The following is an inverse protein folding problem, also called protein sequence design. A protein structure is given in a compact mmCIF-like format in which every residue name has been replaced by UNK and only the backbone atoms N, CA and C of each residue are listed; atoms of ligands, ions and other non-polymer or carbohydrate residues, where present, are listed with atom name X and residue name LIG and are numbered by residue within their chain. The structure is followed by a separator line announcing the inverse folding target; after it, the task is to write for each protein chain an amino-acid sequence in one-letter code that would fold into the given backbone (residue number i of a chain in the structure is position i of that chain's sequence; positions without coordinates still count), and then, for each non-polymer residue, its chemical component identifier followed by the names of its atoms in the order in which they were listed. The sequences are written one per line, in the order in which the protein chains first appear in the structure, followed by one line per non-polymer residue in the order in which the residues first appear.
data_IF_319131800548
#
_entry.id   IF_319131800548
#
_cell.length_a   1.000
_cell.length_b   1.000
_cell.length_c   1.000
_cell.angle_alpha   90.00
_cell.angle_beta   90.00
_cell.angle_gamma   90.00
#
_symmetry.space_group_name_H-M   'P 1'
#
loop_
_entity.id
_entity.type
_entity.pdbx_description
1 polymer ?
#
# COMPACT_ATOMS: atom_id res chain seq x y z
N UNK A 1 26.61 -28.77 82.66
CA UNK A 1 26.12 -29.47 81.11
C UNK A 1 25.09 -29.97 81.65
N UNK A 2 23.98 -29.78 80.65
CA UNK A 2 22.31 -29.54 80.29
C UNK A 2 21.42 -30.93 80.05
N UNK A 3 20.79 -31.15 80.44
CA UNK A 3 19.59 -32.33 80.05
C UNK A 3 19.18 -31.36 78.90
N UNK A 4 18.60 -31.84 77.51
CA UNK A 4 17.68 -31.58 76.89
C UNK A 4 17.20 -32.35 76.23
N UNK A 5 15.36 -32.41 76.86
CA UNK A 5 14.22 -33.03 76.10
C UNK A 5 14.29 -32.52 74.85
N UNK A 6 13.84 -33.00 73.70
CA UNK A 6 13.21 -32.58 72.35
C UNK A 6 12.22 -33.01 72.42
N UNK A 7 11.36 -31.50 72.31
CA UNK A 7 9.88 -31.53 72.03
C UNK A 7 9.61 -31.48 70.39
N UNK A 8 8.72 -32.98 70.08
CA UNK A 8 7.79 -33.16 68.86
C UNK A 8 7.13 -32.25 68.53
N UNK A 9 7.04 -30.94 67.65
CA UNK A 9 6.14 -30.20 67.24
C UNK A 9 5.73 -30.56 66.32
N UNK A 10 3.91 -30.87 65.87
CA UNK A 10 3.58 -31.13 64.55
C UNK A 10 2.64 -30.03 64.08
N UNK A 11 3.87 -29.72 63.09
CA UNK A 11 3.26 -28.38 61.85
C UNK A 11 1.99 -28.61 61.08
N UNK A 12 1.01 -28.49 60.81
CA UNK A 12 -0.10 -28.90 60.15
C UNK A 12 0.39 -27.95 59.03
N UNK A 13 0.49 -28.45 57.97
CA UNK A 13 0.24 -27.85 56.34
C UNK A 13 -0.90 -27.52 55.75
N UNK A 14 -1.36 -26.36 55.71
CA UNK A 14 -2.66 -25.65 54.97
C UNK A 14 -2.14 -25.82 53.19
N UNK A 15 -2.69 -27.14 52.82
CA UNK A 15 -2.67 -27.05 51.16
C UNK A 15 -3.18 -25.83 50.76
N UNK A 16 -2.29 -24.73 49.67
CA UNK A 16 -3.31 -23.75 48.86
C UNK A 16 -3.18 -23.99 47.49
N UNK A 17 -4.16 -24.62 47.34
CA UNK A 17 -4.55 -24.74 45.69
C UNK A 17 -4.42 -24.11 44.68
N UNK A 18 -2.93 -23.51 44.11
CA UNK A 18 -2.83 -22.99 42.96
C UNK A 18 -3.40 -23.54 41.35
N UNK A 19 -4.47 -23.43 41.26
CA UNK A 19 -5.28 -23.24 40.17
C UNK A 19 -4.73 -22.76 39.59
N UNK A 20 -3.02 -22.95 38.42
CA UNK A 20 -2.51 -22.08 37.66
C UNK A 20 -3.58 -22.05 36.31
N UNK A 21 -4.00 -20.96 35.75
CA UNK A 21 -4.43 -20.61 34.53
C UNK A 21 -3.56 -21.59 33.48
N UNK A 22 -3.79 -22.77 32.64
CA UNK A 22 -3.22 -23.13 32.06
C UNK A 22 -2.99 -22.44 30.37
N UNK A 23 -2.22 -21.43 29.92
CA UNK A 23 -2.26 -21.26 28.88
C UNK A 23 -1.80 -22.05 27.89
N UNK A 24 -2.42 -22.03 26.89
CA UNK A 24 -2.26 -22.61 25.90
C UNK A 24 -1.42 -22.84 25.16
N UNK A 25 -0.53 -23.89 25.22
CA UNK A 25 0.52 -23.80 24.80
C UNK A 25 0.86 -23.75 23.18
N UNK A 26 -0.45 -24.46 22.14
CA UNK A 26 0.11 -24.83 21.06
C UNK A 26 0.47 -23.53 20.28
N UNK A 27 1.53 -23.20 19.45
CA UNK A 27 2.07 -22.40 18.87
C UNK A 27 0.89 -21.62 18.01
N UNK A 28 0.56 -20.31 18.51
CA UNK A 28 -0.40 -19.81 17.73
C UNK A 28 -0.11 -19.28 16.60
N UNK A 29 -1.15 -19.52 15.23
CA UNK A 29 -0.61 -18.73 13.93
C UNK A 29 -0.21 -17.53 14.03
N UNK A 30 0.65 -16.85 13.25
CA UNK A 30 1.17 -15.35 13.28
C UNK A 30 0.43 -14.88 12.68
N UNK A 31 -0.08 -13.96 13.22
CA UNK A 31 -1.28 -12.75 12.98
C UNK A 31 -1.24 -12.60 11.59
N UNK A 32 -1.90 -11.32 10.72
CA UNK A 32 -2.07 -11.71 9.53
C UNK A 32 -2.31 -9.95 8.99
N UNK A 33 -1.03 -9.11 8.32
CA UNK A 33 -1.99 -8.32 8.22
C UNK A 33 -2.19 -8.28 6.54
N UNK A 34 -3.65 -7.48 6.40
CA UNK A 34 -3.93 -7.68 4.77
C UNK A 34 -4.01 -5.30 4.45
N UNK A 35 -3.23 -5.67 3.69
CA UNK A 35 -2.73 -4.31 2.96
C UNK A 35 -4.08 -4.10 1.80
N UNK A 36 -4.95 -3.50 1.39
CA UNK A 36 -5.80 -3.56 0.18
C UNK A 36 -6.04 -2.23 -0.08
N UNK A 37 -5.79 -2.21 -1.98
CA UNK A 37 -4.93 -1.12 -2.64
C UNK A 37 -6.14 0.00 -2.92
N UNK A 38 -7.26 -0.30 -1.97
CA UNK A 38 -8.23 0.62 -2.17
C UNK A 38 -9.65 0.34 -3.56
N UNK A 39 -10.97 1.50 -3.53
CA UNK A 39 -11.42 0.80 -4.60
C UNK A 39 -12.03 -0.69 -3.92
N UNK A 40 -11.99 -1.09 -2.90
CA UNK A 40 -12.14 -3.18 -3.08
C UNK A 40 -13.90 -2.55 -3.57
N UNK A 41 -14.52 -3.55 -4.34
CA UNK A 41 -15.57 -4.03 -4.85
C UNK A 41 -16.14 -5.10 -3.88
N UNK A 42 -17.68 -4.72 -3.49
CA UNK A 42 -18.32 -5.57 -2.91
C UNK A 42 -18.53 -7.26 -3.12
N UNK A 43 -18.46 -7.15 -4.58
CA UNK A 43 -18.47 -8.56 -5.23
C UNK A 43 -17.00 -9.58 -5.62
N UNK A 44 -15.86 -8.29 -5.17
CA UNK A 44 -14.87 -9.29 -4.55
C UNK A 44 -14.78 -10.28 -3.85
N UNK A 45 -15.35 -11.34 -4.12
CA UNK A 45 -15.59 -12.65 -3.04
C UNK A 45 -14.24 -13.33 -2.75
N UNK A 46 -12.95 -13.17 -3.94
CA UNK A 46 -11.39 -13.74 -3.07
C UNK A 46 -11.02 -12.63 -2.26
N UNK A 47 -11.29 -11.51 -2.09
CA UNK A 47 -10.42 -10.61 -1.21
C UNK A 47 -11.35 -11.25 0.05
N UNK A 48 -12.90 -10.71 0.15
CA UNK A 48 -13.58 -10.89 1.58
C UNK A 48 -13.99 -12.11 2.13
N UNK A 49 -13.91 -13.51 1.63
CA UNK A 49 -14.07 -14.47 1.61
C UNK A 49 -12.21 -15.20 2.39
N UNK A 50 -10.98 -14.80 1.75
CA UNK A 50 -9.85 -15.20 2.43
C UNK A 50 -9.81 -14.10 3.78
N UNK A 51 -9.85 -12.91 4.02
CA UNK A 51 -9.96 -12.03 5.84
C UNK A 51 -11.05 -13.29 6.60
N UNK A 52 -12.08 -13.69 6.15
CA UNK A 52 -12.74 -14.19 7.16
C UNK A 52 -12.34 -15.64 7.47
N UNK A 53 -11.45 -16.13 6.41
CA UNK A 53 -10.68 -17.67 6.12
C UNK A 53 -9.30 -17.32 7.65
N UNK A 54 -8.80 -16.36 7.08
CA UNK A 54 -7.47 -16.12 8.15
C UNK A 54 -8.23 -15.76 9.16
N UNK A 55 -9.07 -14.75 9.50
CA UNK A 55 -9.97 -14.69 11.15
C UNK A 55 -10.20 -15.91 11.63
N UNK A 56 -10.09 -17.31 11.00
CA UNK A 56 -10.73 -18.61 11.48
C UNK A 56 -12.03 -18.88 11.15
N UNK A 57 -12.40 -19.09 9.98
CA UNK A 57 -13.68 -18.90 9.02
C UNK A 57 -15.06 -18.42 9.60
N UNK A 58 -16.40 -18.93 8.90
CA UNK A 58 -17.49 -18.27 9.08
C UNK A 58 -17.89 -18.36 10.52
N UNK A 59 -18.45 -17.44 11.21
CA UNK A 59 -18.67 -16.59 12.54
C UNK A 59 -17.32 -15.93 13.02
N UNK A 60 -15.94 -15.75 12.53
CA UNK A 60 -14.88 -14.82 12.80
C UNK A 60 -15.89 -13.68 13.29
N UNK A 61 -15.51 -12.81 14.54
CA UNK A 61 -16.07 -11.54 14.88
C UNK A 61 -14.73 -10.63 14.56
N UNK A 62 -15.95 -9.55 13.26
CA UNK A 62 -14.65 -8.78 13.68
C UNK A 62 -15.50 -7.07 13.97
N UNK A 63 -14.35 -6.02 14.39
CA UNK A 63 -14.44 -4.81 14.48
C UNK A 63 -14.25 -3.82 13.16
N UNK A 64 -15.00 -3.47 12.70
CA UNK A 64 -15.16 -2.21 11.65
C UNK A 64 -14.77 -0.52 11.89
N UNK A 65 -13.62 -0.29 11.91
CA UNK A 65 -13.20 1.00 12.44
C UNK A 65 -13.48 1.64 10.59
N UNK A 66 -14.37 2.78 10.71
CA UNK A 66 -14.43 3.19 9.73
C UNK A 66 -14.04 4.81 10.13
N UNK A 67 -13.06 5.07 10.66
CA UNK A 67 -12.48 6.20 11.10
C UNK A 67 -11.79 7.65 10.32
N UNK A 68 -11.65 6.62 9.19
CA UNK A 68 -10.74 7.62 8.13
C UNK A 68 -11.94 8.42 7.37
N UNK A 69 -13.07 7.58 7.46
CA UNK A 69 -14.37 8.18 6.15
C UNK A 69 -14.78 9.41 6.49
N UNK A 70 -15.47 9.91 5.51
CA UNK A 70 -16.11 11.64 5.56
C UNK A 70 -17.54 10.80 6.49
N UNK A 71 -18.03 10.07 6.08
CA UNK A 71 -19.29 9.19 6.19
C UNK A 71 -19.17 8.02 7.01
N UNK A 72 -18.61 8.02 8.51
CA UNK A 72 -18.59 6.40 8.66
C UNK A 72 -19.18 5.63 9.15
N UNK A 73 -20.66 5.77 9.89
CA UNK A 73 -22.13 4.89 9.54
C UNK A 73 -22.26 4.62 8.52
N UNK A 74 -21.90 5.11 7.19
CA UNK A 74 -22.39 4.53 5.50
C UNK A 74 -21.05 3.64 5.37
N UNK A 75 -20.06 3.82 5.58
CA UNK A 75 -18.92 3.35 5.37
C UNK A 75 -18.52 1.97 6.02
N UNK A 76 -18.72 2.22 7.68
CA UNK A 76 -19.01 0.99 8.44
C UNK A 76 -19.71 -0.01 8.45
N UNK A 77 -21.00 0.66 8.06
CA UNK A 77 -21.90 -0.23 7.42
C UNK A 77 -21.88 -0.94 6.30
N UNK A 78 -21.56 -0.27 5.16
CA UNK A 78 -21.26 -1.05 4.14
C UNK A 78 -20.23 -2.17 4.02
N UNK A 79 -19.18 -2.06 5.06
CA UNK A 79 -18.09 -2.32 5.32
C UNK A 79 -18.37 -3.93 5.66
N UNK A 80 -19.34 -3.72 6.82
CA UNK A 80 -19.92 -4.96 7.76
C UNK A 80 -20.82 -5.59 7.11
N UNK A 81 -21.59 -4.97 6.04
CA UNK A 81 -22.32 -6.42 5.61
C UNK A 81 -21.51 -6.29 4.45
N UNK A 82 -20.40 -6.59 4.09
CA UNK A 82 -19.73 -7.12 3.36
C UNK A 82 -18.63 -8.58 3.85
N UNK A 83 -18.39 -7.62 4.80
CA UNK A 83 -18.38 -9.17 5.97
C UNK A 83 -19.20 -10.14 6.51
N UNK A 84 -20.25 -9.67 6.90
CA UNK A 84 -21.13 -10.56 7.01
C UNK A 84 -21.75 -11.62 5.92
N UNK A 85 -21.63 -11.37 4.34
CA UNK A 85 -21.90 -11.60 3.46
C UNK A 85 -21.22 -12.84 2.87
N UNK A 86 -19.47 -12.57 3.30
CA UNK A 86 -18.46 -13.83 3.00
C UNK A 86 -18.62 -14.55 4.80
N UNK A 87 -19.77 -14.26 5.44
CA UNK A 87 -19.47 -15.20 6.63
C UNK A 87 -19.29 -14.89 7.66
N UNK A 88 -18.72 -13.81 8.13
CA UNK A 88 -18.26 -13.38 9.26
C UNK A 88 -19.33 -12.66 10.32
N UNK A 89 -19.37 -12.24 11.16
CA UNK A 89 -19.94 -11.17 12.36
C UNK A 89 -19.37 -10.44 12.93
N UNK A 90 -19.83 -8.70 11.95
CA UNK A 90 -19.10 -7.67 11.97
C UNK A 90 -19.77 -6.37 12.46
N UNK A 91 -19.03 -6.20 13.25
CA UNK A 91 -19.33 -4.74 14.40
C UNK A 91 -18.85 -3.54 13.71
N UNK A 92 -19.73 -2.33 13.82
CA UNK A 92 -18.67 -1.31 13.24
C UNK A 92 -18.84 -0.72 14.99
N UNK A 93 -17.21 -0.07 14.94
CA UNK A 93 -17.10 0.39 16.05
C UNK A 93 -17.16 1.81 15.55
N UNK A 94 -17.70 2.76 16.95
CA UNK A 94 -18.35 4.21 16.25
C UNK A 94 -17.35 4.97 16.64
N UNK A 95 -15.50 4.58 16.40
CA UNK A 95 -14.47 5.60 16.88
C UNK A 95 -13.95 6.54 15.19
N UNK A 96 -14.74 7.48 15.34
CA UNK A 96 -14.46 8.54 14.58
C UNK A 96 -14.52 9.87 15.16
N UNK A 97 -13.73 10.82 14.48
CA UNK A 97 -13.82 12.27 14.83
C UNK A 97 -15.15 12.60 13.82
N UNK A 98 -15.79 12.01 13.02
CA UNK A 98 -17.05 12.56 12.21
C UNK A 98 -17.98 11.62 12.44
N UNK A 99 -17.97 10.99 13.97
CA UNK A 99 -19.00 10.27 14.39
C UNK A 99 -20.14 11.63 15.13
N UNK A 100 -21.34 11.34 14.82
CA UNK A 100 -22.28 12.53 15.58
C UNK A 100 -22.57 11.64 16.64
N UNK A 101 -22.71 12.45 17.78
CA UNK A 101 -23.18 11.93 19.30
C UNK A 101 -22.58 11.34 20.04
N UNK A 102 -21.30 10.70 19.88
CA UNK A 102 -20.63 10.08 20.11
C UNK A 102 -19.06 10.87 20.46
N UNK A 103 -18.77 10.65 22.29
CA UNK A 103 -17.19 11.07 22.69
C UNK A 103 -16.39 10.12 22.35
N UNK A 104 -15.41 10.37 20.41
CA UNK A 104 -14.87 9.45 20.42
C UNK A 104 -13.56 9.78 21.08
N UNK A 105 -13.04 10.69 21.33
CA UNK A 105 -11.79 10.84 22.49
C UNK A 105 -11.81 9.97 23.83
N UNK A 106 -13.18 10.08 24.83
CA UNK A 106 -13.30 9.19 25.79
C UNK A 106 -13.23 8.03 24.95
N UNK A 107 -14.15 7.11 24.24
CA UNK A 107 -13.95 5.98 23.72
C UNK A 107 -12.75 5.25 22.86
N UNK A 108 -11.94 6.14 22.48
CA UNK A 108 -10.37 5.41 22.04
C UNK A 108 -9.90 4.91 23.43
N UNK A 109 -9.82 5.13 24.70
CA UNK A 109 -8.98 4.70 25.72
C UNK A 109 -10.09 3.91 26.87
N UNK A 110 -11.59 3.84 26.34
CA UNK A 110 -12.41 3.04 26.80
C UNK A 110 -12.13 1.71 27.46
N UNK A 111 -11.91 1.22 28.36
CA UNK A 111 -11.11 0.13 28.82
C UNK A 111 -12.59 -1.36 28.63
N UNK A 112 -13.56 -1.22 28.22
CA UNK A 112 -14.74 -2.14 28.19
C UNK A 112 -14.37 -2.17 26.44
N UNK A 113 -14.46 -1.22 25.38
CA UNK A 113 -14.47 -0.86 24.44
C UNK A 113 -13.04 -1.75 23.81
N UNK A 114 -11.87 -1.56 24.54
CA UNK A 114 -10.70 -2.09 24.46
C UNK A 114 -10.96 -3.56 24.08
N UNK A 115 -11.03 -3.90 25.55
CA UNK A 115 -11.82 -5.29 26.02
C UNK A 115 -12.48 -5.36 24.66
N UNK A 116 -13.60 -5.89 24.49
CA UNK A 116 -13.95 -6.09 23.28
C UNK A 116 -13.23 -6.04 21.96
N UNK A 117 -12.80 -5.13 21.43
CA UNK A 117 -11.71 -5.07 20.49
C UNK A 117 -10.83 -6.50 20.73
N UNK A 118 -10.14 -6.15 21.65
CA UNK A 118 -9.35 -7.69 21.80
C UNK A 118 -9.39 -8.97 21.68
N UNK A 119 -11.00 -8.81 21.79
CA UNK A 119 -11.88 -10.16 21.92
C UNK A 119 -11.87 -10.52 20.26
N UNK A 120 -11.99 -10.18 19.64
CA UNK A 120 -12.25 -10.27 17.96
C UNK A 120 -11.14 -10.67 17.20
N UNK A 121 -11.56 -11.58 16.38
CA UNK A 121 -10.57 -12.44 15.61
C UNK A 121 -10.24 -11.94 13.91
N UNK A 122 -11.01 -10.46 13.96
CA UNK A 122 -10.52 -9.15 13.08
C UNK A 122 -10.38 -7.72 12.92
N UNK A 123 -9.97 -6.91 12.76
CA UNK A 123 -9.86 -5.48 12.51
C UNK A 123 -9.66 -5.11 11.08
N UNK A 124 -11.13 -4.34 10.63
CA UNK A 124 -11.16 -4.17 9.36
C UNK A 124 -11.00 -2.27 9.34
N UNK A 125 -10.05 -1.31 8.86
CA UNK A 125 -9.70 -0.15 8.56
C UNK A 125 -10.71 0.33 7.22
N UNK A 126 -11.24 1.25 7.18
CA UNK A 126 -12.23 1.72 6.06
C UNK A 126 -10.83 2.75 5.42
N UNK A 127 -11.38 2.78 4.02
CA UNK A 127 -10.76 4.23 3.43
C UNK A 127 -11.00 5.54 3.91
N UNK A 128 -10.69 6.61 3.63
CA UNK A 128 -10.99 8.17 3.90
C UNK A 128 -9.18 8.60 4.15
N UNK A 129 -9.24 9.52 4.92
CA UNK A 129 -8.36 10.62 5.32
C UNK A 129 -7.19 9.75 6.58
N UNK A 130 -6.15 9.11 6.11
CA UNK A 130 -5.76 8.22 6.83
C UNK A 130 -5.01 8.93 7.99
N UNK A 131 -4.92 10.35 8.09
CA UNK A 131 -3.94 10.99 9.59
C UNK A 131 -5.62 11.00 10.21
N UNK A 132 -6.60 10.82 10.29
CA UNK A 132 -7.59 10.59 11.47
C UNK A 132 -7.67 9.71 12.34
N UNK A 133 -7.38 8.33 10.92
CA UNK A 133 -7.03 6.89 11.61
C UNK A 133 -5.98 7.21 12.82
N UNK A 134 -4.70 7.89 12.34
CA UNK A 134 -3.63 8.03 13.34
C UNK A 134 -3.46 9.01 14.34
N UNK A 135 -4.30 10.45 13.92
CA UNK A 135 -4.46 10.99 15.48
C UNK A 135 -5.57 10.38 16.23
N UNK A 136 -6.35 9.32 15.57
CA UNK A 136 -7.54 8.71 16.76
C UNK A 136 -7.12 8.02 17.27
N UNK A 137 -5.91 6.84 17.00
CA UNK A 137 -5.46 6.17 17.68
C UNK A 137 -4.28 5.98 18.22
N UNK A 138 -3.33 7.09 17.78
CA UNK A 138 -2.11 7.68 18.42
C UNK A 138 -1.53 8.57 18.69
N UNK A 139 -2.82 9.73 19.23
CA UNK A 139 -2.45 10.84 19.28
C UNK A 139 -0.84 11.36 19.96
N UNK A 140 -0.53 12.42 19.01
CA UNK A 140 1.00 12.36 19.96
C UNK A 140 1.74 11.62 19.86
N UNK A 141 1.53 10.46 19.15
CA UNK A 141 2.58 9.43 18.75
C UNK A 141 2.27 8.10 20.26
N UNK A 142 1.41 8.69 20.91
CA UNK A 142 1.23 7.62 21.97
C UNK A 142 0.07 6.70 21.85
N UNK A 143 0.35 5.18 21.97
CA UNK A 143 -0.86 4.23 21.49
C UNK A 143 -2.22 4.20 22.52
N UNK A 144 -3.20 4.49 21.90
CA UNK A 144 -4.52 4.35 22.89
C UNK A 144 -5.18 2.86 23.39
N UNK A 145 -5.73 2.81 24.12
CA UNK A 145 -5.96 1.78 24.40
C UNK A 145 -6.87 0.93 23.28
N UNK A 146 -7.73 1.29 22.60
CA UNK A 146 -8.35 0.47 21.32
C UNK A 146 -7.24 0.02 20.30
N UNK A 147 -6.15 0.95 20.27
CA UNK A 147 -4.88 0.44 19.43
C UNK A 147 -4.28 -0.48 19.99
N UNK A 148 -4.12 -0.81 21.26
CA UNK A 148 -3.16 -1.60 22.20
C UNK A 148 -3.91 -2.96 21.75
N UNK A 149 -5.31 -2.84 21.89
CA UNK A 149 -6.01 -4.03 21.51
C UNK A 149 -6.17 -4.80 20.29
N UNK A 150 -6.22 -3.64 19.24
CA UNK A 150 -5.46 -4.09 17.87
C UNK A 150 -4.30 -4.94 17.40
N UNK A 151 -3.67 -4.24 18.32
CA UNK A 151 -2.40 -5.15 18.67
C UNK A 151 -2.35 -6.55 19.01
N UNK A 152 -2.69 -6.34 20.10
CA UNK A 152 -3.45 -8.26 20.28
C UNK A 152 -4.28 -8.58 19.76
N UNK A 153 -5.26 -8.18 18.60
CA UNK A 153 -5.74 -9.19 17.79
C UNK A 153 -4.72 -9.93 16.84
N UNK A 154 -3.88 -8.90 16.23
CA UNK A 154 -2.69 -9.26 15.70
C UNK A 154 -1.48 -10.48 16.27
N UNK A 155 -1.48 -9.82 17.68
CA UNK A 155 -0.57 -11.08 18.62
C UNK A 155 -1.18 -12.61 18.90
N UNK A 156 -2.41 -12.33 18.60
CA UNK A 156 -3.13 -13.63 18.51
C UNK A 156 -3.70 -14.41 17.60
N UNK A 157 -2.85 -13.62 16.57
CA UNK A 157 -3.09 -14.39 15.45
C UNK A 157 -4.17 -14.09 14.35
N UNK A 158 -4.43 -13.33 14.79
CA UNK A 158 -6.13 -12.62 14.05
C UNK A 158 -5.29 -11.88 12.81
N UNK A 159 -6.56 -11.21 12.40
CA UNK A 159 -6.20 -10.00 11.20
C UNK A 159 -6.53 -8.93 11.38
N UNK A 160 -5.60 -7.97 10.82
CA UNK A 160 -5.93 -6.44 11.07
C UNK A 160 -5.92 -6.12 8.97
N UNK A 161 -6.78 -5.90 8.80
CA UNK A 161 -6.93 -5.46 7.37
C UNK A 161 -7.15 -4.05 7.23
N UNK A 162 -7.45 -3.56 5.95
CA UNK A 162 -7.29 -2.04 5.91
C UNK A 162 -7.39 -2.08 4.34
N UNK A 163 -8.56 -0.89 3.60
CA UNK A 163 -8.40 -0.44 2.22
C UNK A 163 -7.97 1.18 2.15
N UNK A 164 -7.26 1.25 1.38
CA UNK A 164 -7.24 3.04 1.06
C UNK A 164 -6.39 3.51 2.03
N UNK A 165 -6.98 4.13 2.77
CA UNK A 165 -6.11 5.12 4.16
C UNK A 165 -5.95 3.75 5.14
N UNK A 166 -6.47 2.66 5.09
CA UNK A 166 -6.42 1.88 6.31
C UNK A 166 -5.36 1.12 5.56
N UNK A 167 -4.81 0.86 4.47
CA UNK A 167 -3.52 -0.14 3.82
C UNK A 167 -2.39 1.04 4.05
N UNK A 168 -2.65 2.29 4.09
CA UNK A 168 -1.72 2.83 4.26
C UNK A 168 -0.62 3.04 5.25
N UNK A 169 -1.54 3.04 6.57
CA UNK A 169 -1.68 3.20 8.27
C UNK A 169 -0.73 1.75 8.13
N UNK A 170 -0.17 1.03 7.54
CA UNK A 170 0.15 -0.68 7.62
C UNK A 170 1.84 -0.61 8.01
N UNK A 171 2.26 0.66 6.96
CA UNK A 171 3.73 0.80 7.53
C UNK A 171 4.24 1.99 8.37
N UNK A 172 5.38 1.88 9.37
CA UNK A 172 5.87 2.58 10.48
C UNK A 172 5.62 4.64 10.04
N UNK A 173 6.03 4.36 8.47
CA UNK A 173 5.42 5.62 7.63
C UNK A 173 4.84 5.52 6.61
N UNK A 174 3.93 6.64 6.31
CA UNK A 174 2.72 6.83 5.68
C UNK A 174 2.80 7.79 5.19
N UNK A 175 2.20 7.73 3.54
CA UNK A 175 1.89 9.35 3.10
C UNK A 175 0.39 10.00 3.69
N UNK A 176 0.89 11.03 3.29
CA UNK A 176 -0.48 11.73 4.07
C UNK A 176 -1.46 11.77 2.45
N UNK A 177 -2.69 12.40 3.08
CA UNK A 177 -3.44 12.02 1.32
C UNK A 177 -3.27 12.99 0.38
N UNK A 178 -3.55 12.76 -0.90
CA UNK A 178 -3.90 13.27 -2.17
C UNK A 178 -2.06 14.03 -2.27
N UNK A 179 -1.31 12.99 -2.57
CA UNK A 179 -0.06 13.52 -2.92
C UNK A 179 0.28 13.20 -4.40
N UNK A 180 0.82 14.47 -5.27
CA UNK A 180 1.99 14.41 -6.63
C UNK A 180 3.12 14.03 -6.28
N UNK A 181 3.25 12.63 -6.88
CA UNK A 181 4.21 11.67 -7.31
C UNK A 181 5.36 12.36 -7.90
N UNK A 182 5.42 13.23 -8.87
CA UNK A 182 6.13 14.23 -9.53
C UNK A 182 6.24 15.49 -8.76
N UNK A 183 6.11 15.64 -7.93
CA UNK A 183 6.45 16.70 -6.85
C UNK A 183 7.11 16.41 -5.54
N UNK A 184 6.80 15.06 -5.36
CA UNK A 184 7.87 13.64 -4.57
C UNK A 184 9.17 13.20 -4.99
N UNK A 185 8.98 13.15 -6.44
CA UNK A 185 10.46 13.00 -6.89
C UNK A 185 11.29 14.50 -6.90
N UNK A 186 10.77 15.82 -7.12
CA UNK A 186 11.20 16.77 -6.80
C UNK A 186 11.25 17.35 -5.57
N UNK A 187 11.37 15.97 -4.52
CA UNK A 187 11.85 17.00 -3.33
C UNK A 187 10.83 16.87 -2.24
N UNK A 188 9.98 16.95 -2.64
CA UNK A 188 8.49 18.00 -1.62
C UNK A 188 8.10 16.10 -0.82
N UNK A 189 8.94 15.77 0.46
CA UNK A 189 9.01 14.83 1.44
C UNK A 189 8.79 15.51 2.61
N UNK A 190 8.32 16.25 3.19
CA UNK A 190 8.13 16.96 4.68
C UNK A 190 7.30 16.20 5.67
N UNK A 191 7.97 15.83 6.86
CA UNK A 191 7.41 15.01 7.92
C UNK A 191 6.09 15.88 8.34
N UNK A 192 5.26 15.45 8.65
CA UNK A 192 3.84 16.47 9.23
C UNK A 192 3.10 16.51 7.93
N UNK A 193 3.60 17.06 6.59
CA UNK A 193 3.01 17.70 5.95
C UNK A 193 2.42 16.48 4.50
N UNK A 194 3.57 15.99 4.04
CA UNK A 194 3.55 14.83 2.96
C UNK A 194 3.50 13.55 3.78
N UNK A 195 4.68 13.01 4.50
CA UNK A 195 4.47 11.64 5.22
C UNK A 195 4.44 12.27 6.71
N UNK A 196 3.75 10.81 7.05
CA UNK A 196 4.12 10.92 8.96
C UNK A 196 3.97 9.57 9.33
N UNK A 197 3.34 9.47 10.80
CA UNK A 197 4.08 7.80 11.34
C UNK A 197 2.65 7.33 11.20
N UNK A 198 2.81 6.19 10.23
CA UNK A 198 1.63 5.05 10.34
C UNK A 198 1.30 4.12 11.84
N UNK A 199 0.63 3.18 12.11
CA UNK A 199 0.53 2.21 12.87
C UNK A 199 1.50 1.43 12.62
N UNK A 200 2.45 0.62 11.70
CA UNK A 200 3.36 -0.02 11.83
C UNK A 200 3.03 -1.24 12.29
N UNK A 201 2.27 -1.94 11.73
CA UNK A 201 1.72 -3.46 11.32
C UNK A 201 2.75 -4.49 10.36
N UNK A 202 3.17 -3.60 10.30
CA UNK A 202 4.21 -5.04 8.74
C UNK A 202 5.54 -4.61 9.32
N UNK A 203 5.88 -3.62 10.75
CA UNK A 203 7.38 -4.16 10.61
C UNK A 203 8.17 -3.30 10.17
N UNK A 204 9.40 -2.53 10.47
CA UNK A 204 10.46 -1.71 9.89
C UNK A 204 10.60 -1.52 8.62
N UNK A 205 10.52 -3.13 7.81
CA UNK A 205 11.66 -3.47 6.68
C UNK A 205 10.88 -3.17 5.19
N UNK A 206 9.08 -3.03 5.35
CA UNK A 206 8.38 -2.89 4.33
C UNK A 206 6.99 -1.39 4.91
N UNK A 207 7.60 -1.24 3.36
CA UNK A 207 7.09 0.53 2.91
C UNK A 207 5.56 0.45 2.07
N UNK A 208 4.59 0.49 2.29
CA UNK A 208 2.78 -0.16 1.82
C UNK A 208 2.18 1.32 1.12
N UNK A 209 1.83 1.09 0.11
CA UNK A 209 1.50 2.24 -0.64
C UNK A 209 0.44 1.10 -1.43
N UNK A 210 -0.75 2.46 -1.61
CA UNK A 210 -1.90 1.84 -2.49
C UNK A 210 -2.51 3.20 -3.74
N UNK A 211 -4.09 2.42 -4.29
CA UNK A 211 -3.71 3.32 -5.48
C UNK A 211 -2.91 3.63 -6.44
N UNK A 212 -2.13 2.52 -6.84
CA UNK A 212 -0.40 2.44 -6.71
C UNK A 212 0.17 3.23 -8.17
N UNK A 213 -0.57 1.91 -8.78
CA UNK A 213 -0.12 1.84 -10.33
C UNK A 213 -0.96 2.82 -11.03
N UNK A 214 -2.66 3.09 -10.90
CA UNK A 214 -3.96 3.72 -11.51
C UNK A 214 -3.36 5.19 -11.16
N UNK A 215 -2.14 5.53 -10.20
CA UNK A 215 -1.70 7.00 -9.53
C UNK A 215 -0.52 7.17 -10.02
N UNK A 216 0.12 6.47 -10.37
CA UNK A 216 2.02 6.18 -10.87
C UNK A 216 2.71 6.74 -9.36
N UNK A 217 2.10 5.91 -8.55
CA UNK A 217 2.84 6.31 -6.96
C UNK A 217 4.02 5.56 -6.73
N UNK A 218 4.78 4.77 -8.13
CA UNK A 218 6.60 4.88 -8.23
C UNK A 218 6.93 5.65 -8.18
N UNK A 219 6.91 7.01 -8.25
CA UNK A 219 7.44 8.28 -8.50
C UNK A 219 7.49 8.52 -6.81
N UNK A 220 6.54 8.51 -5.97
CA UNK A 220 6.66 8.61 -4.68
C UNK A 220 7.39 7.66 -3.33
N UNK A 221 6.77 6.59 -3.69
CA UNK A 221 7.10 5.01 -2.97
C UNK A 221 8.76 5.00 -3.25
N UNK A 222 9.78 5.28 -3.99
CA UNK A 222 11.21 5.05 -3.91
C UNK A 222 11.43 5.85 -3.28
N UNK A 223 11.25 7.45 -3.36
CA UNK A 223 12.16 8.79 -2.26
C UNK A 223 11.59 8.47 -1.26
N UNK A 224 10.44 8.09 -0.72
CA UNK A 224 10.44 7.79 0.90
C UNK A 224 10.99 6.37 1.24
N UNK A 225 11.05 5.75 0.29
CA UNK A 225 11.63 4.38 1.12
C UNK A 225 13.45 4.72 1.13
N UNK A 226 14.03 5.43 0.01
CA UNK A 226 15.65 5.51 0.45
C UNK A 226 15.45 7.17 1.57
N UNK A 227 14.63 7.78 1.59
CA UNK A 227 14.91 8.69 2.98
C UNK A 227 14.56 8.58 4.08
N UNK A 228 13.70 7.06 4.32
CA UNK A 228 13.47 6.68 5.50
C UNK A 228 14.01 5.18 5.82
N UNK A 229 15.02 5.14 5.04
CA UNK A 229 15.76 3.77 5.11
C UNK A 229 15.08 2.33 5.01
N UNK A 230 13.69 1.93 4.01
CA UNK A 230 13.49 1.23 3.41
C UNK A 230 13.99 0.49 2.62
N UNK A 231 14.10 -1.05 2.81
CA UNK A 231 14.15 -2.30 2.15
C UNK A 231 13.39 -2.20 0.67
N UNK A 232 12.26 -2.71 1.45
CA UNK A 232 11.14 -3.47 0.69
C UNK A 232 9.41 -1.92 0.52
N UNK A 233 9.26 -2.51 -0.66
CA UNK A 233 7.88 -1.05 -1.00
C UNK A 233 7.41 -2.36 -1.48
N UNK A 234 5.75 -1.94 -1.04
CA UNK A 234 4.66 -2.44 -1.91
C UNK A 234 3.77 -1.80 -2.08
N UNK A 235 3.79 -1.46 -3.60
CA UNK A 235 2.48 -0.44 -4.05
C UNK A 235 1.39 -1.81 -4.31
N UNK A 236 0.32 -1.36 -3.50
CA UNK A 236 -1.25 -2.68 -3.73
C UNK A 236 -2.21 -1.88 -4.58
N UNK A 237 -2.44 -2.35 -5.78
CA UNK A 237 -3.58 -2.07 -6.76
C UNK A 237 -5.40 -1.85 -6.22
N UNK A 238 -5.68 -1.19 -6.62
CA UNK A 238 -7.30 -1.12 -6.50
C UNK A 238 -7.58 -2.61 -7.15
N UNK A 239 -9.14 -2.86 -6.26
CA UNK A 239 -9.69 -4.10 -5.97
C UNK A 239 -8.76 -5.02 -6.18
N UNK A 240 -7.41 -5.28 -5.68
CA UNK A 240 -6.28 -6.25 -4.97
C UNK A 240 -6.11 -6.07 -3.74
N UNK A 241 -5.87 -7.26 -2.95
CA UNK A 241 -4.97 -7.14 -1.63
C UNK A 241 -3.77 -7.91 -1.52
N UNK A 242 -2.62 -7.70 -0.66
CA UNK A 242 -2.07 -8.32 -0.26
C UNK A 242 -1.76 -8.66 1.07
N UNK A 243 -1.61 -10.23 1.58
CA UNK A 243 -1.67 -11.12 2.87
C UNK A 243 -0.67 -10.79 3.23
N UNK A 244 0.66 -10.32 4.10
CA UNK A 244 1.58 -10.48 4.77
C UNK A 244 1.63 -11.00 6.42
N UNK A 245 2.42 -11.95 6.04
CA UNK A 245 2.27 -12.91 7.23
C UNK A 245 3.86 -13.06 7.79
N UNK A 246 4.82 -12.34 8.74
CA UNK A 246 5.97 -12.64 8.92
C UNK A 246 6.66 -11.69 7.95
N UNK A 247 7.31 -12.54 7.32
CA UNK A 247 8.32 -11.76 5.59
C UNK A 247 7.60 -12.54 4.54
N UNK A 248 6.31 -13.24 4.80
CA UNK A 248 5.55 -13.82 3.33
C UNK A 248 4.31 -13.07 3.19
N UNK A 249 4.11 -13.03 1.94
CA UNK A 249 3.01 -11.52 1.06
C UNK A 249 2.68 -12.91 -0.03
N UNK A 250 1.40 -12.66 -0.15
CA UNK A 250 0.43 -13.35 -1.01
C UNK A 250 -0.54 -11.97 -1.78
N UNK A 251 -0.45 -12.24 -2.97
CA UNK A 251 -1.40 -11.07 -3.86
C UNK A 251 -2.76 -11.94 -3.72
N UNK A 252 -3.87 -11.32 -3.79
CA UNK A 252 -5.12 -11.89 -4.06
C UNK A 252 -5.74 -10.35 -5.30
N UNK A 253 -6.85 -10.65 -5.45
CA UNK A 253 -7.72 -10.13 -6.05
C UNK A 253 -7.66 -9.58 -7.28
N UNK A 254 -7.40 -8.71 -8.18
CA UNK A 254 -7.60 -8.47 -9.49
C UNK A 254 -6.79 -7.91 -10.10
N UNK A 255 -6.34 -7.05 -10.07
CA UNK A 255 -4.97 -5.95 -10.47
C UNK A 255 -3.75 -6.13 -9.70
N UNK A 256 -3.42 -7.04 -9.23
CA UNK A 256 -1.88 -7.45 -8.68
C UNK A 256 -1.30 -6.59 -7.50
N UNK A 257 -0.17 -6.43 -7.29
CA UNK A 257 0.71 -5.27 -6.50
C UNK A 257 2.13 -5.24 -7.34
N UNK A 258 2.90 -4.69 -7.04
CA UNK A 258 3.99 -3.85 -7.37
C UNK A 258 5.34 -3.88 -6.14
N UNK A 259 6.45 -4.85 -5.90
CA UNK A 259 6.74 -4.86 -5.37
C UNK A 259 8.24 -4.41 -5.90
N UNK A 260 8.76 -3.38 -4.48
CA UNK A 260 10.04 -2.50 -5.03
C UNK A 260 11.23 -2.94 -3.89
N UNK A 261 12.28 -3.59 -4.70
CA UNK A 261 13.71 -3.65 -3.60
C UNK A 261 14.59 -2.89 -4.03
N UNK A 262 14.80 -1.80 -2.75
CA UNK A 262 16.61 -1.21 -2.70
C UNK A 262 17.64 -1.98 -2.23
N UNK A 263 17.53 -3.01 -2.38
CA UNK A 263 18.81 -3.64 -1.38
C UNK A 263 20.11 -3.47 -2.02
N UNK A 264 20.35 -3.71 -3.75
CA UNK A 264 20.87 -3.32 -4.54
C UNK A 264 21.38 -2.02 -4.86
N UNK A 265 20.43 -0.74 -4.39
CA UNK A 265 20.25 0.11 -5.00
C UNK A 265 21.28 1.28 -4.66
N UNK A 266 21.58 2.11 -5.56
CA UNK A 266 22.16 3.30 -5.21
C UNK A 266 22.09 4.18 -5.46
N UNK A 267 22.79 5.92 -5.07
CA UNK A 267 21.88 7.49 -5.37
C UNK A 267 23.62 7.95 -5.32
N UNK A 268 23.38 9.10 -6.12
CA UNK A 268 24.50 10.02 -6.29
C UNK A 268 24.12 11.03 -5.49
N UNK A 269 24.61 11.87 -4.44
CA UNK A 269 24.44 12.99 -3.36
C UNK A 269 24.29 13.90 -4.43
N UNK A 270 25.31 14.17 -4.95
CA UNK A 270 26.08 15.29 -5.59
C UNK A 270 25.15 15.73 -6.89
N UNK A 271 24.29 15.31 -7.04
CA UNK A 271 22.68 15.63 -8.33
C UNK A 271 22.18 16.82 -7.96
N UNK A 272 22.13 16.67 -6.47
CA UNK A 272 21.01 18.24 -5.93
C UNK A 272 19.61 17.55 -6.00
N UNK A 273 19.40 16.73 -7.01
CA UNK A 273 17.89 16.19 -6.89
C UNK A 273 17.81 14.57 -6.69
N UNK A 274 16.41 14.00 -6.36
CA UNK A 274 16.41 12.70 -6.70
C UNK A 274 16.74 12.04 -7.01
N UNK A 275 17.67 10.80 -7.14
CA UNK A 275 18.25 9.92 -8.40
C UNK A 275 18.18 8.07 -7.40
N UNK A 276 18.07 7.24 -8.30
CA UNK A 276 18.38 5.81 -8.23
C UNK A 276 19.20 5.39 -9.39
N UNK A 277 19.69 4.01 -8.84
CA UNK A 277 20.50 3.37 -9.98
C UNK A 277 20.42 1.63 -8.97
N UNK A 278 19.88 0.76 -10.16
CA UNK A 278 19.46 -0.45 -9.27
C UNK A 278 18.92 -0.75 -8.42
N UNK A 279 17.17 -0.08 -8.40
CA UNK A 279 16.63 -0.62 -7.64
C UNK A 279 15.54 -1.51 -8.57
N UNK A 280 14.93 -2.87 -7.69
CA UNK A 280 14.54 -3.87 -8.54
C UNK A 280 12.66 -3.91 -8.45
N UNK A 281 12.12 -4.34 -9.61
CA UNK A 281 11.02 -4.46 -9.35
C UNK A 281 10.54 -5.66 -10.08
N UNK A 282 9.22 -6.17 -9.04
CA UNK A 282 8.17 -6.90 -9.28
C UNK A 282 7.24 -6.90 -9.46
N UNK A 283 6.45 -7.03 -10.63
CA UNK A 283 5.18 -7.08 -10.70
C UNK A 283 3.96 -8.46 -10.33
N UNK A 284 3.63 -8.59 -9.41
CA UNK A 284 3.10 -9.68 -8.54
C UNK A 284 1.47 -9.31 -8.96
N UNK A 285 1.03 -10.84 -9.78
CA UNK A 285 -0.27 -10.42 -9.87
C UNK A 285 -1.18 -11.90 -8.73
N UNK A 286 -2.42 -12.02 -8.75
CA UNK A 286 -3.41 -12.53 -8.12
C UNK A 286 -2.33 -14.42 -7.79
N UNK A 287 -2.79 -14.78 -6.89
CA UNK A 287 -1.99 -15.65 -6.29
C UNK A 287 -0.89 -16.17 -6.07
N UNK A 288 0.24 -14.71 -6.77
CA UNK A 288 1.86 -14.83 -6.20
C UNK A 288 2.08 -14.72 -4.76
N UNK A 289 3.10 -15.26 -4.51
CA UNK A 289 3.51 -15.42 -3.55
C UNK A 289 5.09 -14.49 -3.50
N UNK A 290 5.60 -13.86 -2.80
CA UNK A 290 6.90 -13.36 -2.26
C UNK A 290 7.60 -13.59 -0.64
N UNK A 291 8.58 -14.38 -0.18
CA UNK A 291 9.15 -14.52 0.85
C UNK A 291 10.35 -12.85 0.55
N UNK A 292 9.99 -12.40 1.79
CA UNK A 292 10.82 -11.05 1.80
C UNK A 292 11.96 -11.42 2.68
N UNK A 293 12.39 -12.24 3.77
CA UNK A 293 13.87 -12.93 3.98
C UNK A 293 14.54 -13.69 2.92
N UNK A 294 14.26 -14.34 2.02
CA UNK A 294 14.55 -15.06 1.09
C UNK A 294 15.01 -14.41 -0.50
N UNK A 295 13.90 -13.18 -0.36
CA UNK A 295 13.83 -12.49 -1.79
C UNK A 295 12.87 -13.41 -3.18
N UNK A 296 12.58 -14.65 -2.54
CA UNK A 296 12.05 -15.93 -4.04
C UNK A 296 10.47 -15.23 -3.81
N UNK A 297 10.23 -15.22 -5.29
CA UNK A 297 8.91 -15.17 -5.85
C UNK A 297 8.59 -16.49 -6.30
N UNK A 298 7.30 -16.57 -5.82
CA UNK A 298 6.56 -17.93 -6.23
C UNK A 298 5.52 -17.30 -6.87
N UNK A 299 5.32 -18.17 -8.92
CA UNK A 299 4.64 -17.49 -9.23
C UNK A 299 2.92 -18.57 -8.87
N UNK A 300 1.44 -18.31 -9.28
CA UNK A 300 0.80 -18.69 -8.86
C UNK A 300 0.75 -19.69 -10.41
N UNK A 301 0.37 -20.87 -9.78
CA UNK A 301 0.39 -22.46 -9.95
C UNK A 301 0.21 -22.61 -11.68
N UNK A 302 -1.43 -21.52 -11.89
CA UNK A 302 -1.36 -22.05 -12.96
C UNK A 302 -0.89 -20.72 -14.16
N UNK A 303 0.21 -20.32 -13.68
CA UNK A 303 1.30 -18.83 -14.32
C UNK A 303 2.33 -19.48 -15.07
N UNK A 304 2.84 -20.79 -14.11
CA UNK A 304 4.18 -21.51 -14.36
C UNK A 304 4.31 -22.58 -15.87
N UNK A 305 3.20 -22.66 -16.79
CA UNK A 305 3.36 -23.14 -18.06
C UNK A 305 3.71 -22.69 -18.76
N UNK A 306 4.68 -22.21 -19.43
CA UNK A 306 5.39 -21.23 -20.16
C UNK A 306 6.51 -19.83 -19.49
N UNK A 307 6.83 -20.15 -18.88
CA UNK A 307 7.61 -18.43 -18.85
C UNK A 307 7.97 -18.00 -20.02
N UNK A 308 8.17 -16.66 -19.50
CA UNK A 308 8.79 -15.59 -20.85
C UNK A 308 10.55 -15.61 -19.89
N UNK A 309 11.28 -16.32 -20.69
CA UNK A 309 12.84 -16.40 -19.83
C UNK A 309 13.65 -15.41 -21.14
N UNK A 310 13.45 -14.44 -21.09
CA UNK A 310 14.85 -13.26 -21.75
C UNK A 310 15.87 -13.63 -22.06
N UNK A 311 16.31 -14.60 -21.19
CA UNK A 311 18.13 -15.20 -21.41
C UNK A 311 18.04 -16.86 -21.91
N UNK A 312 16.92 -17.48 -22.26
CA UNK A 312 16.80 -18.48 -23.13
C UNK A 312 17.12 -18.39 -24.45
N UNK A 313 17.93 -19.07 -25.01
CA UNK A 313 18.10 -19.74 -26.20
C UNK A 313 16.43 -19.62 -27.26
N UNK A 314 15.89 -20.15 -26.72
CA UNK A 314 14.46 -20.43 -27.22
C UNK A 314 13.31 -19.16 -27.12
N UNK A 315 14.32 -18.32 -26.71
CA UNK A 315 13.18 -16.39 -26.20
C UNK A 315 12.80 -16.29 -27.42
N UNK A 316 10.93 -16.00 -27.95
CA UNK A 316 10.51 -16.14 -29.18
C UNK A 316 9.26 -14.54 -28.25
N UNK A 317 10.15 -13.51 -28.40
CA UNK A 317 9.58 -12.22 -27.30
C UNK A 317 7.91 -11.96 -28.76
N UNK A 318 6.93 -11.68 -27.96
CA UNK A 318 5.53 -10.80 -28.30
C UNK A 318 6.28 -10.11 -29.33
N UNK A 319 6.29 -9.00 -28.47
CA UNK A 319 6.57 -7.38 -29.23
C UNK A 319 8.53 -7.61 -29.87
N UNK A 320 7.95 -6.79 -30.95
CA UNK A 320 9.63 -6.63 -31.58
C UNK A 320 10.12 -5.57 -31.37
N UNK A 321 9.58 -4.47 -30.39
CA UNK A 321 10.96 -3.32 -29.29
C UNK A 321 10.34 -3.08 -28.18
N UNK A 322 11.01 -2.63 -27.58
CA UNK A 322 10.31 -2.12 -26.31
C UNK A 322 10.05 -0.76 -26.66
N UNK A 323 8.81 -0.20 -26.11
CA UNK A 323 8.60 1.31 -26.58
C UNK A 323 9.01 2.54 -25.67
N UNK A 324 8.86 3.59 -26.19
CA UNK A 324 9.37 5.37 -25.13
C UNK A 324 8.01 5.60 -24.39
N UNK A 325 7.91 5.74 -23.13
CA UNK A 325 7.11 6.03 -22.82
C UNK A 325 7.15 7.38 -22.24
N UNK A 326 6.56 8.24 -22.60
CA UNK A 326 6.77 9.92 -22.42
C UNK A 326 5.55 10.41 -21.06
N UNK A 327 4.93 9.18 -20.47
CA UNK A 327 4.56 9.74 -19.24
C UNK A 327 5.05 8.65 -18.50
N UNK A 328 5.84 7.86 -17.67
CA UNK A 328 5.76 6.95 -16.51
C UNK A 328 5.00 6.94 -15.32
N UNK A 329 4.67 8.31 -14.73
CA UNK A 329 3.63 8.20 -14.32
C UNK A 329 2.37 8.18 -14.29
N UNK A 330 1.88 7.85 -15.58
CA UNK A 330 0.89 7.92 -16.38
C UNK A 330 0.07 6.23 -15.75
N UNK A 331 -1.46 5.91 -15.95
CA UNK A 331 -1.70 4.68 -15.32
C UNK A 331 -1.76 3.39 -15.78
N UNK A 332 -1.41 2.70 -15.00
CA UNK A 332 -0.58 1.45 -15.19
C UNK A 332 0.78 1.53 -16.45
N UNK A 333 1.60 2.70 -16.26
CA UNK A 333 2.38 2.52 -17.39
C UNK A 333 3.71 2.09 -17.08
N UNK A 334 3.92 1.98 -15.92
CA UNK A 334 5.15 1.05 -15.14
C UNK A 334 4.86 0.06 -15.23
N UNK A 335 4.05 -0.78 -15.00
CA UNK A 335 3.53 -2.29 -15.12
C UNK A 335 3.55 -2.37 -16.74
N UNK A 336 2.63 -1.69 -17.62
CA UNK A 336 2.75 -2.27 -18.94
C UNK A 336 4.64 -2.18 -19.30
N UNK A 337 5.32 -1.37 -18.93
CA UNK A 337 6.24 -0.74 -19.34
C UNK A 337 7.18 -1.99 -18.86
N UNK A 338 7.46 -2.70 -17.97
CA UNK A 338 7.55 -4.25 -17.26
C UNK A 338 7.42 -5.18 -18.54
N UNK A 339 6.23 -5.54 -18.50
CA UNK A 339 5.54 -6.22 -19.49
C UNK A 339 6.21 -6.68 -20.72
N UNK A 340 6.21 -5.22 -21.64
CA UNK A 340 6.32 -5.36 -22.79
C UNK A 340 8.42 -5.50 -22.80
N UNK A 341 8.51 -4.70 -21.97
CA UNK A 341 10.31 -5.17 -21.80
C UNK A 341 10.76 -6.39 -21.44
N UNK A 342 10.30 -7.56 -21.02
CA UNK A 342 10.04 -8.91 -20.32
C UNK A 342 10.10 -9.58 -21.98
N UNK A 343 8.84 -9.28 -22.52
CA UNK A 343 8.59 -9.81 -23.68
C UNK A 343 9.00 -9.31 -25.28
N UNK A 344 10.12 -8.70 -25.04
CA UNK A 344 10.70 -7.77 -26.30
C UNK A 344 12.04 -8.32 -26.64
N UNK A 345 13.22 -8.02 -27.41
CA UNK A 345 14.60 -8.50 -27.70
C UNK A 345 15.12 -7.37 -27.00
N UNK A 346 14.74 -6.38 -26.95
CA UNK A 346 15.41 -5.35 -25.99
C UNK A 346 15.78 -5.37 -24.69
N UNK A 347 17.38 -4.75 -24.13
CA UNK A 347 17.76 -4.84 -22.70
C UNK A 347 16.87 -4.10 -22.38
N UNK A 348 16.94 -2.91 -22.71
CA UNK A 348 16.26 -1.58 -21.73
C UNK A 348 15.32 -0.99 -22.62
N UNK A 349 14.66 -0.27 -21.94
CA UNK A 349 13.01 0.39 -21.83
C UNK A 349 13.32 1.69 -21.87
N UNK A 350 13.58 2.94 -21.57
CA UNK A 350 12.96 4.67 -21.41
C UNK A 350 11.64 5.17 -21.22
N UNK A 351 11.58 5.71 -20.52
CA UNK A 351 10.75 6.59 -20.33
C UNK A 351 10.83 8.37 -19.88
N UNK A 352 10.07 9.17 -19.29
CA UNK A 352 10.09 10.38 -18.93
C UNK A 352 8.85 10.30 -17.72
N UNK A 353 9.18 11.30 -16.74
CA UNK A 353 7.85 11.81 -15.72
C UNK A 353 8.34 13.08 -15.68
N UNK A 354 7.39 14.32 -16.12
CA UNK A 354 7.70 15.92 -15.82
C UNK A 354 6.37 16.27 -16.36
N UNK A 355 6.45 17.55 -16.11
CA UNK A 355 5.25 18.30 -15.95
C UNK A 355 5.35 19.38 -17.36
N UNK A 356 4.38 18.27 -18.57
CA UNK A 356 4.18 18.99 -19.64
C UNK A 356 3.64 20.34 -20.20
N UNK A 357 2.02 20.63 -18.92
CA UNK A 357 1.51 21.67 -18.85
C UNK A 357 3.12 22.87 -18.73
N UNK A 358 3.54 22.88 -17.32
CA UNK A 358 4.45 23.95 -17.37
C UNK A 358 5.30 24.36 -18.83
N UNK A 359 5.67 23.18 -19.61
CA UNK A 359 6.43 23.42 -20.24
C UNK A 359 6.09 24.13 -21.77
N UNK A 360 4.95 23.82 -21.69
CA UNK A 360 3.60 24.54 -22.94
C UNK A 360 3.60 26.16 -22.60
N UNK A 361 4.26 26.17 -21.59
CA UNK A 361 3.54 27.90 -21.33
C UNK A 361 2.33 28.27 -20.99
N UNK A 362 1.48 27.29 -20.32
CA UNK A 362 0.20 26.78 -19.92
C UNK A 362 0.35 26.88 -18.56
N UNK A 363 0.12 28.55 -17.59
CA UNK A 363 0.70 28.23 -16.70
C UNK A 363 -1.08 28.47 -15.81
N UNK A 364 -0.97 27.63 -14.78
CA UNK A 364 -2.15 27.52 -14.22
C UNK A 364 -3.25 28.59 -14.57
N UNK A 365 -4.29 28.31 -14.51
CA UNK A 365 -5.37 29.26 -14.75
C UNK A 365 -6.10 29.92 -13.64
N UNK A 366 -5.59 31.45 -13.50
CA UNK A 366 -6.16 32.04 -12.67
C UNK A 366 -7.25 31.67 -12.90
N UNK A 367 -7.98 32.08 -11.97
CA UNK A 367 -10.10 31.82 -12.29
C UNK A 367 -10.01 33.40 -13.10
N UNK A 368 -10.54 33.15 -14.48
CA UNK A 368 -11.32 34.77 -15.12
C UNK A 368 -12.61 35.03 -13.84
N UNK A 369 -11.86 35.89 -12.83
CA UNK A 369 -13.15 36.98 -12.66
C UNK A 369 -13.97 37.30 -14.33
N UNK A 370 -15.16 37.54 -14.32
CA UNK A 370 -15.54 38.08 -15.13
C UNK A 370 -16.59 36.97 -16.48
N UNK A 371 -17.78 36.37 -16.17
CA UNK A 371 -18.38 35.73 -17.27
C UNK A 371 -19.44 35.01 -16.23
N UNK A 372 -20.88 35.78 -16.41
CA UNK A 372 -21.89 35.39 -15.97
C UNK A 372 -22.39 34.28 -15.93
N UNK A 373 -22.36 33.55 -14.43
CA UNK A 373 -23.14 32.29 -14.76
C UNK A 373 -24.56 32.39 -15.00
N UNK A 374 -25.05 31.08 -16.04
CA UNK A 374 -25.89 30.60 -16.52
C UNK A 374 -26.74 29.61 -15.49
N UNK A 375 -27.69 29.08 -15.26
CA UNK A 375 -28.19 28.58 -14.39
C UNK A 375 -28.63 26.87 -14.77
N UNK A 376 -27.60 26.30 -14.96
CA UNK A 376 -28.04 24.79 -14.99
C UNK A 376 -27.04 24.34 -13.99
N UNK A 377 -26.21 24.80 -12.98
CA UNK A 377 -24.83 23.34 -12.32
C UNK A 377 -25.49 23.65 -10.77
N UNK A 378 -26.88 23.25 -10.58
CA UNK A 378 -27.15 22.65 -9.47
C UNK A 378 -27.92 21.55 -8.87
N UNK A 379 -27.48 20.49 -9.49
CA UNK A 379 -27.61 18.95 -8.82
C UNK A 379 -27.02 18.11 -9.28
N UNK A 380 -25.97 18.17 -8.57
CA UNK A 380 -25.57 16.61 -8.46
C UNK A 380 -24.09 16.96 -8.09
N UNK A 381 -23.99 15.94 -6.82
CA UNK A 381 -22.75 16.24 -5.31
C UNK A 381 -21.35 16.61 -5.95
N UNK A 382 -20.92 17.31 -5.62
CA UNK A 382 -19.52 17.28 -5.09
C UNK A 382 -18.39 16.20 -5.26
N UNK A 383 -18.29 15.32 -5.92
CA UNK A 383 -17.21 13.92 -5.67
C UNK A 383 -16.46 13.72 -6.69
N UNK A 384 -15.48 14.32 -6.83
CA UNK A 384 -14.44 14.22 -7.91
C UNK A 384 -14.11 15.27 -9.14
N UNK A 385 -13.37 15.85 -9.01
CA UNK A 385 -12.09 16.32 -9.64
C UNK A 385 -11.02 17.09 -8.83
N UNK A 386 -10.19 16.43 -9.29
CA UNK A 386 -8.09 17.21 -9.07
C UNK A 386 -7.85 16.37 -7.80
N UNK A 387 -7.64 14.96 -7.93
CA UNK A 387 -7.02 14.00 -7.10
C UNK A 387 -5.98 13.29 -7.79
N UNK A 388 -4.57 14.10 -8.13
CA UNK A 388 -3.33 13.06 -9.13
C UNK A 388 -3.14 13.84 -10.11
N UNK A 389 -3.69 15.38 -10.39
CA UNK A 389 -3.36 16.69 -11.02
C UNK A 389 -1.72 17.31 -10.36
N UNK A 390 -0.43 17.51 -11.59
CA UNK A 390 0.64 18.33 -10.90
C UNK A 390 0.01 19.37 -10.73
N UNK A 391 0.49 19.83 -9.26
CA UNK A 391 -0.13 20.92 -8.54
C UNK A 391 0.24 22.00 -9.46
N UNK A 392 -0.83 22.83 -9.16
CA UNK A 392 -0.73 24.22 -10.20
C UNK A 392 0.08 25.05 -9.84
N UNK A 393 1.10 24.96 -8.43
CA UNK A 393 2.63 25.49 -8.19
C UNK A 393 3.58 24.16 -8.26
N UNK A 394 4.08 24.16 -9.52
CA UNK A 394 5.68 23.42 -10.18
C UNK A 394 6.34 24.19 -10.02
N UNK A 395 7.30 23.90 -8.73
CA UNK A 395 8.13 24.47 -7.93
C UNK A 395 9.35 24.38 -8.97
N UNK A 396 9.67 23.61 -9.87
CA UNK A 396 11.13 23.03 -10.71
C UNK A 396 10.30 22.53 -12.13
N UNK A 397 9.43 23.84 -13.10
CA UNK A 397 9.29 23.08 -14.24
C UNK A 397 9.80 22.67 -15.20
N UNK A 398 10.97 23.03 -15.20
CA UNK A 398 12.38 22.13 -16.36
C UNK A 398 12.80 21.19 -15.93
N UNK A 399 12.47 20.60 -14.32
CA UNK A 399 12.55 19.37 -13.84
C UNK A 399 12.02 18.12 -14.27
N UNK A 400 12.50 16.88 -14.64
CA UNK A 400 11.79 16.11 -15.07
C UNK A 400 12.97 14.44 -14.51
N UNK A 401 12.05 13.42 -15.30
CA UNK A 401 13.35 12.59 -14.65
C UNK A 401 13.17 11.55 -15.55
N UNK A 402 13.91 10.67 -16.23
CA UNK A 402 14.21 9.84 -16.95
C UNK A 402 13.83 8.43 -16.29
N UNK A 403 12.91 7.47 -16.66
CA UNK A 403 13.25 5.98 -15.81
C UNK A 403 13.60 4.96 -16.83
N UNK A 404 14.68 4.39 -16.50
CA UNK A 404 15.43 3.40 -17.65
C UNK A 404 15.00 1.93 -17.12
N UNK A 405 14.36 1.20 -17.35
CA UNK A 405 13.87 -0.19 -16.59
C UNK A 405 15.07 -1.04 -17.96
N UNK A 406 15.59 -2.00 -16.87
CA UNK A 406 16.32 -3.29 -18.22
C UNK A 406 16.30 -4.57 -17.43
N UNK A 407 16.53 -5.48 -18.33
CA UNK A 407 16.52 -6.44 -17.70
C UNK A 407 17.70 -7.05 -17.11
N UNK A 408 18.42 -8.13 -16.48
CA UNK A 408 18.71 -8.36 -15.38
C UNK A 408 19.18 -10.04 -14.77
N UNK A 409 19.75 -10.41 -13.91
CA UNK A 409 19.98 -11.30 -13.75
C UNK A 409 18.63 -11.75 -12.90
N UNK A 410 17.80 -13.01 -13.44
CA UNK A 410 16.66 -13.38 -13.08
C UNK A 410 15.44 -12.76 -13.15
N UNK A 411 15.47 -11.89 -13.98
CA UNK A 411 13.94 -11.18 -15.01
C UNK A 411 13.42 -12.15 -16.23
N UNK A 412 12.20 -12.43 -15.07
CA UNK A 412 11.71 -13.74 -15.91
C UNK A 412 9.87 -12.77 -15.96
N UNK A 413 9.34 -13.55 -17.07
CA UNK A 413 8.12 -12.74 -17.33
C UNK A 413 6.74 -14.32 -17.16
N UNK A 414 5.47 -14.22 -16.70
CA UNK A 414 4.85 -15.20 -16.45
C UNK A 414 3.34 -15.06 -16.93
N UNK A 415 2.77 -15.46 -18.23
CA UNK A 415 1.28 -15.32 -18.52
C UNK A 415 0.20 -16.29 -18.18
N UNK A 416 -0.85 -15.50 -18.01
CA UNK A 416 -1.83 -16.54 -18.23
C UNK A 416 -3.30 -15.43 -18.95
N UNK A 417 -4.20 -16.22 -20.06
CA UNK A 417 -5.30 -16.06 -20.26
C UNK A 417 -6.07 -17.35 -19.33
N UNK A 418 -5.79 -17.58 -18.74
CA UNK A 418 -7.37 -18.43 -18.30
C UNK A 418 -8.57 -17.94 -17.41
N UNK A 419 -8.28 -16.58 -17.37
CA UNK A 419 -9.48 -15.78 -16.27
C UNK A 419 -10.01 -14.39 -17.31
N UNK A 420 -10.29 -14.80 -18.57
CA UNK A 420 -10.63 -14.03 -19.49
C UNK A 420 -9.44 -12.28 -19.63
N UNK A 421 -8.42 -12.15 -18.88
CA UNK A 421 -7.88 -11.44 -18.84
C UNK A 421 -6.66 -11.59 -18.62
N UNK A 422 -5.72 -10.79 -19.52
CA UNK A 422 -3.77 -10.67 -19.94
C UNK A 422 -3.19 -10.74 -17.80
N UNK A 423 -3.05 -11.54 -17.74
CA UNK A 423 -2.85 -11.71 -16.07
C UNK A 423 -1.78 -12.28 -16.57
N UNK A 424 -0.59 -10.99 -15.79
CA UNK A 424 0.61 -11.01 -16.13
C UNK A 424 1.60 -10.90 -14.87
N UNK A 425 2.54 -11.63 -14.06
CA UNK A 425 3.60 -11.72 -13.11
C UNK A 425 5.07 -11.12 -14.18
N UNK A 426 6.03 -10.25 -13.65
CA UNK A 426 6.99 -9.57 -13.97
C UNK A 426 7.81 -9.39 -13.44
N UNK A 427 8.90 -10.42 -12.96
CA UNK A 427 9.94 -10.76 -11.78
C UNK A 427 10.94 -9.60 -11.90
N UNK A 428 11.78 -9.09 -11.09
CA UNK A 428 13.23 -8.61 -11.29
C UNK A 428 13.67 -7.83 -12.47
N UNK A 429 12.71 -6.71 -13.19
CA UNK A 429 12.80 -5.87 -13.73
C UNK A 429 13.70 -4.94 -13.04
N UNK A 430 15.18 -4.52 -13.21
CA UNK A 430 15.77 -3.13 -12.75
C UNK A 430 15.42 -1.64 -13.15
N UNK A 431 15.55 -0.92 -12.55
CA UNK A 431 15.16 0.06 -12.29
C UNK A 431 16.18 1.64 -12.17
N UNK A 432 16.12 2.40 -13.21
CA UNK A 432 17.28 3.17 -12.73
C UNK A 432 16.13 4.71 -12.97
N UNK A 433 16.15 5.87 -11.93
CA UNK A 433 15.91 7.35 -12.04
C UNK A 433 16.61 8.45 -12.00
N UNK A 434 16.95 9.03 -13.12
CA UNK A 434 17.86 9.72 -13.05
C UNK A 434 17.30 11.37 -13.31
N UNK A 435 17.20 12.64 -12.74
CA UNK A 435 16.94 13.81 -13.01
C UNK A 435 17.42 13.98 -14.43
N UNK A 436 16.55 14.85 -15.10
CA UNK A 436 17.15 15.29 -16.03
C UNK A 436 16.57 16.78 -16.73
N UNK A 437 17.16 17.56 -17.29
CA UNK A 437 16.33 18.53 -17.55
C UNK A 437 15.67 19.06 -19.13
N UNK A 438 14.71 19.33 -18.66
CA UNK A 438 13.56 19.54 -19.92
C UNK A 438 13.51 20.90 -20.98
N UNK A 439 14.12 20.79 -22.19
CA UNK A 439 13.57 21.51 -23.02
C UNK A 439 12.66 22.78 -22.83
N UNK A 440 12.47 23.71 -22.54
CA UNK A 440 11.56 24.53 -22.75
C UNK A 440 11.41 25.80 -24.22
N UNK A 441 10.52 25.88 -24.80
CA UNK A 441 9.23 25.01 -24.82
C UNK A 441 9.97 23.46 -25.55
N UNK A 442 9.48 22.65 -24.85
CA UNK A 442 9.62 21.37 -24.61
C UNK A 442 9.47 20.76 -26.70
N UNK A 443 8.80 21.49 -27.28
CA UNK A 443 8.87 21.33 -28.87
C UNK A 443 8.86 22.41 -29.62
N UNK A 444 8.78 22.77 -30.87
CA UNK A 444 8.40 23.99 -31.42
C UNK A 444 7.65 23.36 -32.70
N UNK A 445 6.23 23.85 -33.22
CA UNK A 445 5.68 23.28 -34.28
C UNK A 445 6.18 23.91 -35.26
N UNK A 446 6.10 23.23 -36.44
CA UNK A 446 6.67 23.48 -37.96
C UNK A 446 5.56 24.86 -38.44
N UNK A 447 6.82 25.48 -39.15
CA UNK A 447 6.34 26.43 -39.65
C UNK A 447 6.57 26.28 -41.35
N UNK A 448 5.53 26.52 -41.84
CA UNK A 448 5.30 26.77 -43.38
C UNK A 448 6.97 27.11 -44.09
N UNK A 449 7.44 26.37 -45.15
CA UNK A 449 8.61 27.10 -45.72
C UNK A 449 8.02 28.05 -46.18
N UNK A 450 9.13 29.41 -46.27
CA UNK A 450 8.55 30.32 -47.27
C UNK A 450 8.42 30.00 -48.99
N UNK A 451 7.19 30.46 -49.25
CA UNK A 451 7.22 30.54 -50.64
C UNK A 451 8.57 30.91 -51.59
N UNK A 452 9.00 30.27 -52.37
CA UNK A 452 9.88 30.16 -53.35
C UNK A 452 10.05 31.52 -53.84
#
# INVERSE_FOLDING_TARGET
MPLNRVLIGFALAATVSNAALAQDTAPRKPGVVVAIGGALKVDNAPVWSRLVQEAGGPGAKFAVLATASDNPERSGARTAQALNQAGAVAEVIPLSPKWKGVDWQALRDEPALAAKVAGMQGVFFTGGAQELITSTLQPGGRPTAVLQAVRQVLAQGGVVAGTSAGAAIMSEWMFRDAQDALSVLKGRLREGLEIDRGLGFVGPDLFIDQHFLKRGRIGRIVPVMQAKGYRWGLGVEENSAALIRGTHIEVIGARGALLVDLSQARHNPKLGAFNVQGAQLSFLDRGDRHDLATGVTTPAADKRTGPIDPSSPQFKPFFQRASFYPDMLGDNTIANAMAQLVDSPDAELRGLAFNGRALLGLRGGAAAQGGSATEIERTEGRLGADRGSPSVDDFLPDLGFEFRLYKGPGTFGYFTGAWGGEDYTVLRVYMDITPVRLRNPLYQPLTAAPAP
#
